data_IF_559386760130
#
_entry.id   IF_559386760130
#
_cell.length_a   1.000
_cell.length_b   1.000
_cell.length_c   1.000
_cell.angle_alpha   90.00
_cell.angle_beta   90.00
_cell.angle_gamma   90.00
#
_symmetry.space_group_name_H-M   'P 1'
#
loop_
_entity.id
_entity.type
_entity.pdbx_description
1 polymer ?
#
# COMPACT_ATOMS: atom_id res chain seq x y z
N UNK A 1 4.16 -7.07 -5.76
CA UNK A 1 4.80 -6.55 -4.37
C UNK A 1 3.27 -6.86 -3.99
N UNK A 2 3.98 -7.82 -2.60
CA UNK A 2 2.83 -8.71 -1.31
C UNK A 2 1.99 -7.30 -0.49
N UNK A 3 1.08 -7.61 0.14
CA UNK A 3 0.18 -6.53 0.69
C UNK A 3 1.36 -6.36 1.83
N UNK A 4 1.83 -6.98 2.57
CA UNK A 4 2.66 -7.24 3.87
C UNK A 4 3.63 -6.80 3.93
N UNK A 5 4.31 -6.29 2.37
CA UNK A 5 5.23 -5.67 1.85
C UNK A 5 5.88 -4.26 2.09
N UNK A 6 4.25 -3.76 1.48
CA UNK A 6 4.23 -2.25 1.55
C UNK A 6 4.59 -1.40 2.99
N UNK A 7 4.93 -0.42 3.02
CA UNK A 7 5.30 0.63 3.80
C UNK A 7 4.52 1.70 3.71
N UNK A 8 4.05 2.31 4.63
CA UNK A 8 3.55 3.67 4.74
C UNK A 8 4.27 4.46 5.14
N UNK A 9 4.86 5.84 5.10
CA UNK A 9 5.60 7.03 5.29
C UNK A 9 5.41 8.16 4.98
N UNK A 10 6.66 8.46 4.91
CA UNK A 10 6.90 10.42 3.97
C UNK A 10 7.70 10.06 2.82
N UNK A 11 7.84 8.78 1.94
CA UNK A 11 9.01 8.44 1.17
C UNK A 11 8.64 7.57 0.07
N UNK A 12 8.65 7.94 -1.27
CA UNK A 12 7.89 6.67 -2.58
C UNK A 12 6.97 7.03 -3.69
N UNK A 13 6.35 6.13 -3.38
CA UNK A 13 4.93 6.11 -4.44
C UNK A 13 3.97 7.04 -4.00
N UNK A 14 3.85 8.80 -3.83
CA UNK A 14 2.46 8.99 -3.44
C UNK A 14 1.21 8.32 -3.93
N UNK A 15 0.27 8.30 -2.85
CA UNK A 15 -0.95 7.64 -2.68
C UNK A 15 -1.92 8.17 -1.74
N UNK A 16 -3.04 8.35 -2.17
CA UNK A 16 -4.55 8.59 -1.26
C UNK A 16 -4.66 7.27 -0.21
N UNK A 17 -5.31 7.48 1.14
CA UNK A 17 -6.20 6.20 1.37
C UNK A 17 -7.03 6.40 1.20
N UNK A 18 -7.74 5.24 0.61
CA UNK A 18 -9.54 5.06 -0.06
C UNK A 18 -10.13 4.16 1.23
N UNK A 19 -9.45 3.75 2.02
CA UNK A 19 -10.15 2.93 3.03
C UNK A 19 -9.48 1.62 4.21
N UNK A 20 -10.08 1.48 5.57
CA UNK A 20 -9.27 1.05 6.43
C UNK A 20 -9.57 0.47 6.96
N UNK A 21 -9.65 -1.01 7.22
CA UNK A 21 -10.45 -2.03 7.53
C UNK A 21 -9.62 -3.07 8.41
N UNK A 22 -10.41 -3.35 9.87
CA UNK A 22 -9.16 -4.05 11.33
C UNK A 22 -9.63 -5.35 10.92
N UNK A 23 -8.49 -6.11 10.50
CA UNK A 23 -8.71 -7.71 10.16
C UNK A 23 -8.31 -8.38 12.08
N UNK A 24 -8.83 -7.80 13.09
CA UNK A 24 -7.55 -8.52 14.01
C UNK A 24 -6.10 -8.59 14.38
N UNK A 25 -5.62 -9.21 13.38
CA UNK A 25 -4.11 -8.73 13.93
C UNK A 25 -3.65 -7.76 13.17
N UNK A 26 -3.80 -7.06 12.01
CA UNK A 26 -3.78 -6.65 11.39
C UNK A 26 -5.23 -5.49 10.54
N UNK A 27 -4.03 -4.49 9.88
CA UNK A 27 -5.32 -3.64 9.43
C UNK A 27 -5.21 -3.19 8.18
N UNK A 28 -6.43 -3.86 6.96
CA UNK A 28 -5.67 -3.58 5.78
C UNK A 28 -5.99 -1.97 5.39
N UNK A 29 -5.40 -1.39 4.35
CA UNK A 29 -5.17 -0.37 4.03
C UNK A 29 -5.86 -0.21 2.39
N UNK A 30 -6.53 0.04 1.79
CA UNK A 30 -6.85 0.61 0.16
C UNK A 30 -6.28 1.65 -0.13
N UNK A 31 -5.13 1.92 -0.98
CA UNK A 31 -4.18 3.12 -1.62
C UNK A 31 -5.04 3.46 -3.08
N UNK A 32 -5.02 4.32 -3.60
CA UNK A 32 -4.45 4.83 -4.85
C UNK A 32 -3.74 5.72 -5.04
N UNK A 33 -2.92 4.82 -5.69
CA UNK A 33 -1.32 6.08 -6.81
C UNK A 33 -2.20 6.93 -8.20
N UNK A 34 -0.99 7.33 -8.22
CA UNK A 34 -1.25 8.20 -9.56
C UNK A 34 -1.72 7.34 -10.78
N UNK A 35 -2.40 7.56 -12.00
CA UNK A 35 -2.62 6.67 -13.02
C UNK A 35 -4.06 5.69 -12.34
N UNK A 36 -4.23 5.89 -11.15
CA UNK A 36 -5.34 4.79 -10.88
C UNK A 36 -5.01 3.33 -10.04
N UNK A 37 -3.80 3.64 -9.93
CA UNK A 37 -3.18 1.83 -9.47
C UNK A 37 -3.60 2.19 -8.08
N UNK A 38 -3.87 0.72 -7.53
CA UNK A 38 -4.45 0.38 -6.62
C UNK A 38 -3.52 -0.75 -5.82
N UNK A 39 -3.36 -0.31 -4.81
CA UNK A 39 -2.46 -1.05 -3.86
C UNK A 39 -3.32 -1.33 -2.58
N UNK A 40 -2.96 -2.24 -2.30
CA UNK A 40 -3.13 -3.02 -0.25
C UNK A 40 -2.27 -3.53 0.45
N UNK A 41 -2.34 -2.53 1.30
CA UNK A 41 -1.49 -2.86 2.16
C UNK A 41 -1.61 -3.42 3.62
N UNK A 42 -1.01 -4.20 4.09
CA UNK A 42 -1.33 -5.00 5.52
C UNK A 42 -0.53 -4.28 6.42
N UNK A 43 -1.07 -3.33 7.45
CA UNK A 43 -0.58 -2.77 8.87
C UNK A 43 -0.49 -3.74 9.71
N UNK A 44 0.51 -4.19 10.73
CA UNK A 44 0.59 -4.83 11.76
C UNK A 44 -0.13 -4.38 13.30
N UNK A 45 -0.20 -4.78 14.08
CA UNK A 45 -1.11 -4.36 15.41
C UNK A 45 -0.36 -3.22 15.89
N UNK A 46 -0.53 -2.44 16.52
CA UNK A 46 -0.12 -1.06 16.93
C UNK A 46 0.64 -0.40 16.30
N UNK A 47 0.57 -0.44 14.57
CA UNK A 47 1.08 0.49 13.58
C UNK A 47 -0.19 1.71 13.60
N UNK A 48 0.68 3.08 13.11
CA UNK A 48 0.02 3.96 12.86
C UNK A 48 -0.32 4.11 11.91
N UNK A 49 -2.32 3.64 12.12
CA UNK A 49 -2.79 3.74 10.82
C UNK A 49 -3.36 4.76 10.24
N UNK A 50 -3.31 5.49 8.96
CA UNK A 50 -3.72 6.83 8.36
C UNK A 50 -5.61 6.80 8.15
N UNK A 51 -6.00 8.15 8.17
CA UNK A 51 -7.47 8.29 8.01
C UNK A 51 -7.68 7.90 6.59
N UNK A 52 -8.63 7.87 6.31
CA UNK A 52 -9.41 7.53 4.69
C UNK A 52 -9.52 9.41 4.39
N UNK A 53 -9.03 9.16 2.88
CA UNK A 53 -8.66 10.48 2.60
C UNK A 53 -7.29 11.01 2.84
N UNK A 54 -6.11 10.46 3.66
CA UNK A 54 -4.80 10.67 3.96
C UNK A 54 -3.85 10.84 2.65
N UNK A 55 -3.46 11.79 2.39
CA UNK A 55 -2.26 11.59 1.99
C UNK A 55 -0.73 10.85 2.14
N UNK A 56 -0.65 9.79 1.62
CA UNK A 56 0.65 8.99 2.18
C UNK A 56 1.19 8.89 1.08
N UNK A 57 3.00 7.97 1.29
CA UNK A 57 3.77 7.39 0.27
C UNK A 57 3.80 6.34 0.86
N UNK A 58 4.11 5.36 -0.13
CA UNK A 58 4.19 3.85 -0.49
C UNK A 58 5.75 3.73 -0.66
N UNK A 59 6.25 2.51 0.28
CA UNK A 59 7.33 2.02 -0.47
C UNK A 59 7.40 1.01 -0.21
N UNK A 60 8.57 -0.32 -0.69
CA UNK A 60 8.60 -1.55 -0.62
C UNK A 60 10.00 -1.95 -0.80
N UNK A 61 11.05 -3.13 -0.48
CA UNK A 61 12.11 -3.48 -1.05
C UNK A 61 11.83 -4.00 -2.51
N UNK A 62 13.39 -3.50 -3.16
CA UNK A 62 13.67 -4.02 -4.27
C UNK A 62 13.16 -5.45 -4.70
N UNK A 63 13.53 -6.30 -3.10
CA UNK A 63 13.06 -7.89 -3.35
C UNK A 63 12.14 -8.34 -3.18
N UNK A 64 10.95 -7.85 -2.89
CA UNK A 64 9.64 -7.78 -2.94
C UNK A 64 9.27 -7.64 -4.27
N UNK A 65 9.40 -6.68 -5.12
CA UNK A 65 9.23 -6.75 -6.37
C UNK A 65 9.32 -7.63 -7.42
N UNK A 66 7.73 -7.98 -7.94
CA UNK A 66 7.64 -9.41 -8.70
C UNK A 66 7.14 -8.72 -9.75
N UNK A 67 7.91 -8.82 -10.72
CA UNK A 67 7.64 -8.25 -12.22
C UNK A 67 7.17 -9.31 -13.23
N UNK A 68 5.63 -8.61 -13.59
CA UNK A 68 5.14 -9.24 -14.85
C UNK A 68 5.28 -9.57 -16.06
N UNK A 69 5.90 -9.98 -16.55
CA UNK A 69 6.13 -9.91 -17.69
C UNK A 69 4.82 -9.13 -18.61
N UNK A 70 4.90 -7.65 -19.43
CA UNK A 70 4.07 -7.26 -20.31
C UNK A 70 3.48 -8.41 -21.55
N UNK A 71 2.62 -8.80 -21.41
CA UNK A 71 1.92 -9.36 -22.32
C UNK A 71 1.98 -8.47 -23.78
N UNK A 72 2.65 -8.62 -24.64
CA UNK A 72 2.59 -7.41 -26.05
C UNK A 72 1.15 -8.08 -26.70
N UNK A 73 0.46 -7.15 -26.44
CA UNK A 73 -0.76 -6.67 -27.72
C UNK A 73 -0.48 -5.99 -28.74
#
# INVERSE_FOLDING_TARGET
VRPEALRLGGEGLAATVLSTAFHGAATRVVLEAEGGLRLVALLPKGAEIPAEGARVHVSWAREDLHLMEEEQA
#
